data_IF_999187522132
#
_entry.id   IF_999187522132
#
_cell.length_a   1.000
_cell.length_b   1.000
_cell.length_c   1.000
_cell.angle_alpha   90.00
_cell.angle_beta   90.00
_cell.angle_gamma   90.00
#
_symmetry.space_group_name_H-M   'P 1'
#
loop_
_entity.id
_entity.type
_entity.pdbx_description
1 polymer ?
#
# COMPACT_ATOMS: atom_id res chain seq x y z
N UNK A 1 38.25 -24.47 39.20
CA UNK A 1 38.25 -22.76 38.93
C UNK A 1 37.18 -23.29 37.41
N UNK A 2 36.09 -22.60 37.57
CA UNK A 2 35.10 -22.43 36.40
C UNK A 2 34.18 -21.57 36.69
N UNK A 3 34.59 -20.53 35.59
CA UNK A 3 33.59 -19.45 35.83
C UNK A 3 33.34 -19.33 34.40
N UNK A 4 31.27 -19.73 35.06
CA UNK A 4 30.20 -19.21 33.91
C UNK A 4 30.21 -17.69 33.54
N UNK A 5 30.57 -17.34 32.36
CA UNK A 5 30.19 -15.92 31.89
C UNK A 5 28.96 -16.18 31.47
N UNK A 6 27.89 -15.68 31.79
CA UNK A 6 26.31 -15.52 31.49
C UNK A 6 26.74 -14.13 30.25
N UNK A 7 26.22 -14.05 29.21
CA UNK A 7 26.25 -13.20 28.59
C UNK A 7 24.88 -13.26 29.02
N UNK A 8 24.23 -12.06 29.41
CA UNK A 8 23.12 -11.53 29.46
C UNK A 8 23.30 -10.94 27.65
N UNK A 9 22.30 -11.15 26.62
CA UNK A 9 21.66 -10.10 25.71
C UNK A 9 20.62 -9.93 25.90
N UNK A 10 20.82 -8.28 26.23
CA UNK A 10 19.36 -7.69 26.08
C UNK A 10 18.93 -7.55 25.10
N UNK A 11 18.26 -8.22 24.86
CA UNK A 11 16.98 -7.83 23.41
C UNK A 11 16.32 -7.17 23.75
N UNK A 12 17.19 -6.07 23.43
CA UNK A 12 16.39 -4.60 22.82
C UNK A 12 14.94 -4.57 22.19
N UNK A 13 14.24 -4.46 22.63
CA UNK A 13 12.55 -4.81 21.96
C UNK A 13 12.49 -3.44 21.22
N UNK A 14 13.23 -4.03 19.65
CA UNK A 14 13.14 -3.28 18.93
C UNK A 14 11.66 -2.23 18.62
N UNK A 15 11.76 -1.16 18.69
CA UNK A 15 10.71 -0.05 18.91
C UNK A 15 10.14 -0.04 17.20
N UNK A 16 8.80 -0.06 16.98
CA UNK A 16 8.01 0.18 15.51
C UNK A 16 8.85 1.54 15.19
N UNK A 17 8.99 1.75 13.97
CA UNK A 17 8.80 3.22 13.39
C UNK A 17 8.21 3.72 12.99
N UNK A 18 7.80 5.30 12.82
CA UNK A 18 6.79 5.86 11.77
C UNK A 18 7.84 6.29 10.74
N UNK A 19 6.86 7.04 9.96
CA UNK A 19 7.11 7.94 8.68
C UNK A 19 7.54 8.85 9.27
N UNK A 20 7.82 9.26 10.46
CA UNK A 20 8.00 11.15 10.36
C UNK A 20 9.47 10.65 11.68
N UNK A 21 10.12 9.21 11.84
CA UNK A 21 11.12 8.80 12.06
C UNK A 21 12.75 8.82 11.14
N UNK A 22 11.46 8.73 9.73
CA UNK A 22 12.71 8.19 8.39
C UNK A 22 12.45 9.52 7.54
N UNK A 23 11.47 10.25 7.46
CA UNK A 23 11.16 11.00 6.80
C UNK A 23 10.74 12.40 7.35
N UNK A 24 11.05 13.27 6.98
CA UNK A 24 10.93 15.05 6.75
C UNK A 24 9.54 14.97 6.52
N UNK A 25 8.42 15.90 7.15
CA UNK A 25 7.18 15.81 6.90
C UNK A 25 7.70 17.91 5.70
N UNK A 26 7.61 18.15 4.61
CA UNK A 26 7.64 19.11 3.94
C UNK A 26 6.58 20.09 3.80
N UNK A 27 5.24 18.90 3.07
CA UNK A 27 3.65 19.57 2.83
C UNK A 27 3.04 18.90 4.05
N UNK A 28 1.62 19.83 4.22
CA UNK A 28 0.68 19.15 4.84
C UNK A 28 -0.86 20.19 4.35
N UNK A 29 -1.48 19.55 3.99
CA UNK A 29 -3.12 19.76 3.59
C UNK A 29 -3.82 19.13 3.47
N UNK A 30 -5.46 20.09 3.78
CA UNK A 30 -6.83 19.06 3.47
C UNK A 30 -7.62 20.16 2.27
N UNK A 31 -7.50 19.12 1.03
CA UNK A 31 -8.06 19.01 -0.01
C UNK A 31 -9.59 18.46 -0.91
N UNK A 32 -10.71 19.44 -0.98
CA UNK A 32 -11.56 17.91 -1.61
C UNK A 32 -11.56 17.23 -0.55
N UNK A 33 -11.89 17.29 0.83
CA UNK A 33 -11.96 15.82 1.40
C UNK A 33 -10.60 14.91 1.45
N UNK A 34 -9.69 15.11 0.92
CA UNK A 34 -8.42 14.36 1.25
C UNK A 34 -7.35 14.83 1.69
N UNK A 35 -6.48 14.13 2.61
CA UNK A 35 -5.77 14.62 3.59
C UNK A 35 -4.35 14.70 1.89
N UNK A 36 -3.38 15.42 2.51
CA UNK A 36 -1.98 15.38 1.31
C UNK A 36 -1.00 15.29 2.15
N UNK A 37 -0.41 14.54 2.40
CA UNK A 37 0.87 14.66 2.92
C UNK A 37 2.30 14.52 1.86
N UNK A 38 3.54 15.32 1.87
CA UNK A 38 4.54 15.16 1.60
C UNK A 38 5.58 15.12 2.16
N UNK A 39 6.80 14.00 2.36
CA UNK A 39 7.65 14.08 2.96
C UNK A 39 9.01 13.58 2.04
N UNK A 40 10.16 14.00 2.73
CA UNK A 40 11.13 13.71 1.92
C UNK A 40 12.41 13.00 2.79
N UNK A 41 13.09 12.19 2.70
CA UNK A 41 14.32 11.37 2.93
C UNK A 41 15.21 10.93 1.96
N UNK A 42 15.56 10.02 2.34
CA UNK A 42 16.68 9.29 2.13
C UNK A 42 16.29 7.77 1.87
N UNK A 43 16.26 7.22 0.02
CA UNK A 43 16.01 6.13 -0.26
C UNK A 43 17.14 4.92 0.47
N UNK A 44 16.55 3.72 1.21
CA UNK A 44 16.78 2.74 2.16
C UNK A 44 16.17 1.52 1.52
N UNK A 45 17.29 0.31 1.11
CA UNK A 45 16.82 -0.72 0.83
C UNK A 45 16.06 -1.36 1.99
N UNK A 46 16.24 -1.17 3.02
CA UNK A 46 15.40 -1.42 4.43
C UNK A 46 13.55 -1.14 4.12
N UNK A 47 13.22 -0.22 3.38
CA UNK A 47 12.01 -0.05 2.83
C UNK A 47 11.06 -1.00 1.99
N UNK A 48 12.03 -1.46 1.50
CA UNK A 48 11.44 -2.24 0.37
C UNK A 48 11.39 -3.73 0.71
N UNK A 49 12.04 -3.75 2.13
CA UNK A 49 11.81 -5.63 2.88
C UNK A 49 11.05 -5.41 3.68
N UNK A 50 10.09 -6.42 4.27
CA UNK A 50 9.18 -6.89 5.54
C UNK A 50 9.94 -5.90 7.19
N UNK A 51 9.41 -5.22 7.20
CA UNK A 51 9.31 -4.60 9.37
C UNK A 51 9.89 -6.15 9.99
N UNK A 52 11.04 -5.86 10.48
CA UNK A 52 11.52 -6.24 11.87
C UNK A 52 10.20 -6.20 12.87
N UNK A 53 10.10 -4.76 13.21
CA UNK A 53 8.63 -4.88 14.16
C UNK A 53 7.77 -4.04 13.21
N UNK A 54 6.53 -4.52 13.52
CA UNK A 54 5.21 -3.57 13.09
C UNK A 54 4.39 -2.79 14.04
N UNK A 55 3.60 -1.60 13.28
CA UNK A 55 3.17 -0.37 14.11
C UNK A 55 2.36 -1.30 14.91
N UNK A 56 1.63 -0.47 16.20
CA UNK A 56 0.59 -1.37 17.22
C UNK A 56 -0.71 -1.36 16.29
N UNK A 57 -1.29 -0.19 15.39
CA UNK A 57 -1.92 -0.48 14.76
C UNK A 57 -2.26 -1.28 13.71
N UNK A 58 -1.38 -1.93 12.92
CA UNK A 58 -1.24 -2.55 12.01
C UNK A 58 -1.36 -4.11 12.62
N UNK A 59 -0.50 -4.29 14.01
CA UNK A 59 -0.37 -5.36 14.86
C UNK A 59 -2.22 -5.79 15.11
N UNK A 60 -3.09 -5.22 15.60
CA UNK A 60 -4.01 -4.91 16.02
C UNK A 60 -5.22 -5.01 14.91
N UNK A 61 -5.09 -4.18 14.04
CA UNK A 61 -5.81 -4.76 12.24
C UNK A 61 -5.86 -6.11 11.98
N UNK A 62 -4.51 -6.43 11.77
CA UNK A 62 -4.03 -7.51 11.47
C UNK A 62 -4.37 -9.58 12.65
N UNK A 63 -4.19 -8.88 13.85
CA UNK A 63 -5.08 -10.03 15.08
C UNK A 63 -6.88 -9.73 14.72
N UNK A 64 -7.61 -8.67 14.36
CA UNK A 64 -8.76 -8.22 14.17
C UNK A 64 -9.16 -9.28 12.77
N UNK A 65 -8.64 -8.76 11.83
CA UNK A 65 -8.89 -9.58 10.44
C UNK A 65 -8.57 -11.09 10.35
N UNK A 66 -7.42 -11.92 11.31
CA UNK A 66 -7.57 -12.68 11.79
C UNK A 66 -8.79 -13.88 12.29
N UNK A 67 -8.74 -13.15 12.97
CA UNK A 67 -9.95 -13.61 13.69
C UNK A 67 -11.30 -13.84 13.38
N UNK A 68 -11.50 -13.14 12.17
CA UNK A 68 -12.61 -13.49 11.28
C UNK A 68 -12.60 -13.93 9.98
N UNK A 69 -10.80 -14.21 9.68
CA UNK A 69 -10.70 -15.03 8.07
C UNK A 69 -9.62 -15.23 8.06
N UNK A 70 -9.56 -16.80 7.20
CA UNK A 70 -7.87 -16.89 6.82
C UNK A 70 -7.41 -15.85 5.74
N UNK A 71 -6.37 -15.29 5.95
CA UNK A 71 -5.26 -14.16 5.52
C UNK A 71 -3.99 -14.87 4.78
N UNK A 72 -4.64 -16.12 4.53
CA UNK A 72 -3.63 -16.64 3.18
C UNK A 72 -4.24 -15.93 1.93
N UNK A 73 -2.98 -15.17 1.04
CA UNK A 73 -3.46 -14.45 0.14
C UNK A 73 -4.47 -15.25 -1.03
N UNK A 74 -3.68 -16.83 -1.14
CA UNK A 74 -4.49 -17.75 -2.19
C UNK A 74 -5.83 -18.38 -1.49
N UNK A 75 -6.12 -18.66 -0.46
CA UNK A 75 -7.02 -18.41 -0.14
C UNK A 75 -8.41 -17.70 0.29
N UNK A 76 -7.80 -16.12 0.56
CA UNK A 76 -8.91 -15.00 -0.24
C UNK A 76 -8.97 -14.90 -1.46
N UNK A 77 -7.85 -14.69 -2.57
CA UNK A 77 -8.64 -14.52 -3.94
C UNK A 77 -8.94 -15.62 -4.22
N UNK A 78 -9.09 -17.01 -4.33
CA UNK A 78 -9.76 -17.64 -4.69
C UNK A 78 -11.05 -17.99 -3.80
N UNK A 79 -11.59 -17.33 -2.63
CA UNK A 79 -13.01 -16.95 -2.15
C UNK A 79 -13.55 -15.90 -2.81
N UNK A 80 -12.79 -14.68 -3.14
CA UNK A 80 -13.34 -13.33 -3.81
C UNK A 80 -13.32 -13.51 -5.17
N UNK A 81 -13.00 -14.95 -6.13
CA UNK A 81 -13.19 -15.11 -6.74
C UNK A 81 -14.24 -15.92 -6.95
N UNK A 82 -14.47 -16.46 -6.05
CA UNK A 82 -15.94 -17.18 -6.53
C UNK A 82 -17.24 -16.39 -6.00
N UNK A 83 -17.10 -15.81 -5.52
CA UNK A 83 -17.70 -14.51 -5.47
C UNK A 83 -18.26 -13.62 -6.16
N UNK A 84 -17.04 -12.78 -7.34
CA UNK A 84 -17.24 -12.75 -8.67
C UNK A 84 -18.04 -12.85 -9.82
N UNK A 85 -17.85 -14.62 -9.40
CA UNK A 85 -17.75 -15.15 -10.68
C UNK A 85 -19.73 -15.96 -10.06
N UNK A 86 -20.19 -15.92 -8.63
CA UNK A 86 -21.15 -16.07 -8.63
C UNK A 86 -22.36 -14.70 -8.68
N UNK A 87 -21.51 -13.51 -8.80
CA UNK A 87 -22.20 -12.22 -9.14
C UNK A 87 -22.38 -12.21 -10.92
N UNK A 88 -21.71 -12.92 -11.50
CA UNK A 88 -21.96 -13.11 -13.03
C UNK A 88 -20.99 -12.14 -13.38
N UNK A 89 -19.83 -11.71 -12.89
CA UNK A 89 -18.66 -10.76 -13.21
C UNK A 89 -17.99 -11.47 -13.96
N UNK A 90 -17.83 -12.52 -15.28
CA UNK A 90 -17.22 -13.10 -15.51
C UNK A 90 -15.73 -12.72 -16.04
N UNK A 91 -16.09 -11.48 -16.12
CA UNK A 91 -15.27 -10.45 -17.02
C UNK A 91 -13.77 -10.24 -15.82
N UNK A 92 -13.88 -10.52 -14.80
CA UNK A 92 -13.00 -10.10 -13.90
C UNK A 92 -11.96 -11.53 -13.45
N UNK A 93 -12.38 -12.69 -13.76
CA UNK A 93 -12.55 -13.93 -13.38
C UNK A 93 -10.42 -14.32 -14.02
N UNK A 94 -10.66 -13.81 -15.14
CA UNK A 94 -9.02 -13.92 -15.68
C UNK A 94 -8.24 -12.75 -14.67
N UNK A 95 -7.98 -12.24 -14.06
CA UNK A 95 -7.42 -11.49 -13.32
C UNK A 95 -7.19 -12.05 -12.22
N UNK A 96 -8.09 -12.72 -11.37
CA UNK A 96 -7.78 -13.50 -10.22
C UNK A 96 -7.02 -14.96 -10.69
N UNK A 97 -7.24 -15.16 -11.89
CA UNK A 97 -6.01 -16.18 -12.62
C UNK A 97 -5.06 -15.67 -12.12
N UNK A 98 -4.63 -14.48 -12.90
CA UNK A 98 -3.69 -13.67 -13.11
C UNK A 98 -2.89 -13.96 -11.71
N UNK A 99 -3.21 -13.60 -10.49
CA UNK A 99 -2.99 -12.31 -9.53
C UNK A 99 -2.52 -14.14 -8.86
N UNK A 100 -3.35 -14.68 -9.35
CA UNK A 100 -2.89 -16.38 -8.36
C UNK A 100 -1.71 -16.95 -9.02
N UNK A 101 -0.97 -17.04 -9.96
CA UNK A 101 0.08 -17.29 -11.10
C UNK A 101 1.08 -16.18 -10.59
N UNK A 102 1.09 -15.17 -9.76
CA UNK A 102 1.90 -14.32 -9.15
C UNK A 102 2.47 -14.67 -8.00
N UNK A 103 3.87 -13.85 -7.66
CA UNK A 103 4.34 -14.40 -6.26
C UNK A 103 3.82 -12.59 -5.48
N UNK A 104 2.80 -13.00 -4.50
CA UNK A 104 2.51 -12.34 -3.55
C UNK A 104 3.69 -12.08 -2.44
N UNK A 105 3.95 -10.88 -2.17
CA UNK A 105 5.14 -10.67 -1.34
C UNK A 105 4.54 -9.96 0.29
N UNK A 106 4.94 -10.63 1.01
CA UNK A 106 4.62 -9.73 2.61
C UNK A 106 4.81 -8.59 1.98
N UNK A 107 4.04 -7.41 3.21
CA UNK A 107 4.39 -6.15 3.10
C UNK A 107 5.31 -5.78 3.57
N UNK A 108 5.79 -4.62 2.41
CA UNK A 108 7.46 -3.64 3.21
C UNK A 108 7.09 -2.90 3.93
N UNK A 109 8.39 -2.65 5.08
CA UNK A 109 8.13 -1.88 5.92
C UNK A 109 8.32 0.14 5.41
N UNK A 110 7.71 0.33 4.05
CA UNK A 110 7.48 1.57 3.79
C UNK A 110 5.66 1.12 3.89
N UNK A 111 4.83 0.01 2.89
CA UNK A 111 3.85 0.07 3.20
C UNK A 111 3.31 0.08 4.66
N UNK A 112 3.96 -0.66 5.52
CA UNK A 112 3.35 -0.61 6.88
C UNK A 112 3.68 0.83 7.48
N UNK A 113 4.57 1.75 7.17
CA UNK A 113 4.52 2.96 7.72
C UNK A 113 3.26 4.19 7.01
N UNK A 114 3.05 3.99 5.92
CA UNK A 114 2.28 4.34 4.87
C UNK A 114 0.97 3.75 5.32
N UNK A 115 0.56 2.45 6.07
CA UNK A 115 -0.98 2.19 6.47
C UNK A 115 -1.07 2.65 7.84
N UNK A 116 0.18 2.96 8.66
CA UNK A 116 0.01 3.32 9.91
C UNK A 116 0.30 5.07 10.03
N UNK A 117 0.19 5.49 9.05
CA UNK A 117 -0.12 7.05 8.43
C UNK A 117 -1.16 7.32 8.65
N UNK A 118 -1.89 6.45 7.41
CA UNK A 118 -3.27 6.16 6.96
C UNK A 118 -4.36 6.19 8.37
N UNK A 119 -3.74 5.10 9.31
CA UNK A 119 -4.74 4.76 10.55
C UNK A 119 -4.48 6.39 11.77
N UNK A 120 -3.70 6.66 11.66
CA UNK A 120 -3.25 8.48 12.28
C UNK A 120 -4.29 8.97 11.81
N UNK A 121 -4.02 9.60 10.38
CA UNK A 121 -5.66 10.27 9.83
C UNK A 121 -6.75 10.16 10.15
N UNK A 122 -7.37 9.11 9.92
CA UNK A 122 -8.30 8.20 10.17
C UNK A 122 -8.61 8.74 11.54
N UNK A 123 -7.71 8.48 12.69
CA UNK A 123 -8.33 8.66 14.16
C UNK A 123 -9.20 7.19 14.51
N UNK A 124 -8.72 6.22 13.60
CA UNK A 124 -9.26 4.66 14.31
C UNK A 124 -8.32 3.85 13.80
N UNK A 125 -8.76 2.45 14.01
CA UNK A 125 -7.68 1.43 13.38
C UNK A 125 -8.61 1.29 11.71
N UNK A 126 -7.20 0.58 11.43
CA UNK A 126 -7.82 0.63 9.85
C UNK A 126 -8.96 -0.68 9.52
N UNK A 127 -9.20 -1.46 10.54
CA UNK A 127 -9.99 -2.49 10.73
C UNK A 127 -11.56 -2.00 10.26
N UNK A 128 -12.81 -2.27 9.48
CA UNK A 128 -13.72 -1.71 9.53
C UNK A 128 -13.51 -0.34 9.11
N UNK A 129 -12.96 0.30 8.67
CA UNK A 129 -12.78 1.44 7.67
C UNK A 129 -12.47 1.13 6.52
N UNK A 130 -13.93 1.58 5.44
CA UNK A 130 -13.80 1.22 4.03
C UNK A 130 -12.88 2.41 3.29
N UNK A 131 -11.85 2.26 3.49
CA UNK A 131 -11.45 4.15 2.95
C UNK A 131 -9.66 3.56 2.38
N UNK A 132 -9.07 4.37 1.35
CA UNK A 132 -7.99 3.95 0.71
C UNK A 132 -7.06 5.06 0.94
N UNK A 133 -5.92 4.90 0.93
CA UNK A 133 -4.48 5.68 0.80
C UNK A 133 -3.83 5.55 -0.55
N UNK A 134 -3.32 6.22 -1.48
CA UNK A 134 -2.30 6.28 -2.23
C UNK A 134 -0.99 7.05 -2.31
N UNK A 135 -0.13 6.69 -2.46
CA UNK A 135 1.49 7.24 -2.54
C UNK A 135 2.14 7.39 -3.59
N UNK A 136 2.59 7.98 -4.16
CA UNK A 136 3.68 8.28 -5.33
C UNK A 136 4.72 8.83 -4.68
N UNK A 137 6.03 7.17 -4.75
CA UNK A 137 7.49 7.42 -4.14
C UNK A 137 7.92 7.39 -5.29
N UNK A 138 8.75 8.77 -5.19
CA UNK A 138 9.94 9.69 -6.12
C UNK A 138 11.43 8.73 -5.88
N UNK A 139 12.18 8.90 -6.64
CA UNK A 139 13.32 8.85 -6.45
C UNK A 139 14.35 9.79 -7.43
N UNK A 140 15.26 10.79 -6.35
CA UNK A 140 16.07 11.54 -6.48
C UNK A 140 17.33 10.96 -7.41
N UNK A 141 18.11 12.21 -7.82
CA UNK A 141 19.14 11.40 -8.29
C UNK A 141 20.78 11.09 -7.33
N UNK A 142 20.60 11.91 -6.27
CA UNK A 142 21.43 11.44 -4.96
C UNK A 142 20.54 10.26 -3.96
N UNK A 143 19.56 9.44 -4.18
CA UNK A 143 18.62 8.88 -4.04
C UNK A 143 17.92 9.28 -2.92
N UNK A 144 17.51 11.20 -3.20
CA UNK A 144 16.51 11.35 -2.42
C UNK A 144 15.30 10.63 -2.50
N UNK A 145 14.62 10.60 -1.61
CA UNK A 145 12.97 10.07 -1.33
C UNK A 145 11.96 10.80 -1.43
N UNK A 146 10.94 11.25 -2.34
CA UNK A 146 10.00 11.70 -1.66
C UNK A 146 8.69 10.69 -2.21
N UNK A 147 7.79 10.75 -0.92
CA UNK A 147 6.30 10.07 -0.76
C UNK A 147 5.74 11.55 -0.86
N UNK A 148 4.61 11.19 -1.79
CA UNK A 148 3.32 12.27 -1.95
C UNK A 148 2.20 11.14 -1.54
N UNK A 149 1.85 11.40 -0.08
CA UNK A 149 0.60 10.36 0.33
C UNK A 149 -0.91 11.25 0.04
N UNK A 150 -1.84 10.84 0.05
CA UNK A 150 -3.23 11.10 0.03
C UNK A 150 -3.58 9.91 0.57
N UNK A 151 -4.86 10.41 1.72
CA UNK A 151 -5.23 9.56 2.33
C UNK A 151 -7.13 10.11 2.19
N UNK A 152 -8.11 8.93 1.78
CA UNK A 152 -9.42 8.98 1.70
C UNK A 152 -10.15 8.64 3.01
N UNK A 153 -10.63 9.48 3.87
CA UNK A 153 -11.20 8.81 4.94
C UNK A 153 -12.42 8.06 4.92
N UNK A 154 -13.27 8.56 3.89
CA UNK A 154 -14.45 8.37 3.33
C UNK A 154 -15.33 7.46 2.32
N UNK A 155 -14.23 7.18 1.84
CA UNK A 155 -14.50 6.16 0.51
C UNK A 155 -12.88 4.83 0.39
N UNK A 156 -13.59 3.54 -0.32
CA UNK A 156 -12.03 3.33 -0.87
C UNK A 156 -12.18 3.44 -2.39
N UNK A 157 -11.51 4.22 -2.23
CA UNK A 157 -10.96 5.04 -3.79
C UNK A 157 -10.00 5.57 -3.49
N UNK A 158 -8.56 5.50 -3.87
CA UNK A 158 -7.61 6.74 -4.03
C UNK A 158 -7.80 7.86 -4.80
N UNK A 159 -8.06 8.95 -4.53
CA UNK A 159 -8.90 10.44 -4.99
C UNK A 159 -7.80 10.52 -6.04
N UNK A 160 -8.24 11.13 -7.15
CA UNK A 160 -7.59 11.62 -8.05
C UNK A 160 -7.54 13.07 -7.57
N UNK A 161 -6.33 14.02 -7.62
CA UNK A 161 -6.10 14.93 -6.98
C UNK A 161 -5.21 15.81 -7.55
N UNK A 162 -5.46 17.01 -7.91
CA UNK A 162 -4.67 17.80 -8.70
C UNK A 162 -3.26 18.99 -7.64
N UNK A 163 -3.70 18.63 -6.72
CA UNK A 163 -2.13 19.20 -5.86
C UNK A 163 -1.53 18.05 -5.78
N UNK A 164 -1.58 16.28 -5.76
CA UNK A 164 -0.55 15.51 -6.35
C UNK A 164 0.09 15.50 -7.21
N UNK A 165 -0.83 15.82 -8.33
CA UNK A 165 -0.08 15.89 -9.88
C UNK A 165 0.70 17.70 -9.85
N UNK A 166 0.32 18.04 -9.68
CA UNK A 166 1.32 19.05 -9.54
C UNK A 166 2.96 18.94 -8.69
N UNK A 167 2.72 18.26 -7.47
CA UNK A 167 3.82 18.21 -6.20
C UNK A 167 4.90 16.77 -7.48
N UNK A 168 3.97 16.03 -7.85
CA UNK A 168 4.79 15.05 -9.17
C UNK A 168 4.99 15.25 -10.11
N UNK A 169 4.55 16.64 -11.06
CA UNK A 169 5.44 17.31 -11.75
C UNK A 169 6.82 18.05 -11.19
N UNK A 170 6.34 18.74 -10.48
CA UNK A 170 7.50 19.59 -9.78
C UNK A 170 8.60 19.02 -9.17
N UNK A 171 8.32 17.28 -8.87
CA UNK A 171 10.02 16.72 -8.65
C UNK A 171 10.59 16.03 -9.50
N UNK A 172 9.64 15.37 -10.68
CA UNK A 172 10.01 15.31 -12.26
C UNK A 172 10.77 15.95 -12.96
N UNK A 173 10.24 17.52 -13.24
CA UNK A 173 11.24 18.62 -13.41
C UNK A 173 12.68 18.84 -12.88
N UNK A 174 12.49 18.08 -11.40
CA UNK A 174 14.01 18.42 -10.76
C UNK A 174 14.58 17.03 -10.81
N UNK A 175 14.22 16.22 -12.05
CA UNK A 175 14.54 14.92 -12.32
C UNK A 175 14.70 13.77 -11.44
N UNK A 176 13.66 13.83 -10.70
CA UNK A 176 13.16 12.51 -9.85
C UNK A 176 12.75 11.99 -10.92
N UNK A 177 12.65 10.31 -10.60
CA UNK A 177 11.25 9.53 -11.13
C UNK A 177 10.49 8.82 -10.57
N UNK A 178 9.68 8.24 -10.59
CA UNK A 178 8.17 8.28 -10.16
C UNK A 178 8.43 6.21 -10.54
N UNK A 179 8.95 6.06 -9.33
CA UNK A 179 9.09 4.68 -8.80
C UNK A 179 8.18 3.95 -8.58
N UNK A 180 7.39 4.05 -7.56
CA UNK A 180 6.46 3.07 -7.04
C UNK A 180 5.08 3.53 -6.97
N UNK A 181 3.84 4.07 -7.17
CA UNK A 181 2.41 4.04 -6.68
C UNK A 181 2.00 2.77 -5.68
N UNK A 182 1.93 3.07 -4.68
CA UNK A 182 1.40 2.51 -3.62
C UNK A 182 0.07 2.90 -3.13
N UNK A 183 -0.88 2.02 -3.06
CA UNK A 183 -1.97 1.96 -2.19
C UNK A 183 -2.86 0.63 -1.67
N UNK A 184 -3.76 0.83 -1.11
CA UNK A 184 -4.62 -0.49 -0.22
C UNK A 184 -5.73 -0.76 -0.67
N UNK A 185 -5.78 -1.98 -0.55
CA UNK A 185 -7.30 -2.29 -0.32
C UNK A 185 -7.71 -2.54 0.87
N UNK A 186 -8.53 -1.95 1.54
CA UNK A 186 -9.24 -2.57 2.65
C UNK A 186 -10.25 -3.85 2.51
N UNK A 187 -10.22 -4.09 3.93
CA UNK A 187 -11.18 -5.07 4.31
C UNK A 187 -13.30 -4.71 4.61
N UNK A 188 -13.88 -5.56 3.97
CA UNK A 188 -14.98 -4.56 4.48
C UNK A 188 -16.23 -5.71 4.65
N UNK A 189 -15.94 -6.48 5.82
CA UNK A 189 -17.01 -7.08 6.72
C UNK A 189 -18.18 -6.88 7.20
N UNK A 190 -18.49 -5.78 6.52
CA UNK A 190 -19.89 -5.72 6.64
C UNK A 190 -20.85 -5.71 5.42
N UNK A 191 -19.88 -5.77 3.69
CA UNK A 191 -20.27 -6.89 2.86
C UNK A 191 -20.14 -8.16 3.04
N UNK A 192 -21.45 -8.81 3.12
CA UNK A 192 -21.28 -10.54 3.62
C UNK A 192 -20.79 -11.02 1.96
N UNK A 193 -20.97 -10.36 0.98
CA UNK A 193 -20.35 -10.97 -0.48
C UNK A 193 -19.34 -10.79 -0.69
N UNK A 194 -19.28 -9.36 -0.98
CA UNK A 194 -17.44 -9.18 -1.13
C UNK A 194 -16.79 -8.45 0.03
N UNK A 195 -16.18 -9.35 1.46
CA UNK A 195 -15.21 -8.83 2.51
C UNK A 195 -14.34 -7.95 1.67
N UNK A 196 -13.99 -7.71 0.67
CA UNK A 196 -12.32 -7.15 0.17
C UNK A 196 -10.98 -7.78 0.37
N UNK A 197 -10.45 -7.02 0.65
CA UNK A 197 -8.99 -7.54 1.19
C UNK A 197 -7.95 -7.89 0.63
N UNK A 198 -8.04 -8.30 -0.65
CA UNK A 198 -7.18 -9.27 -1.94
C UNK A 198 -6.57 -7.57 -2.92
N UNK A 199 -5.21 -7.83 -2.99
CA UNK A 199 -4.44 -6.96 -3.63
C UNK A 199 -4.84 -6.68 -5.29
N UNK A 200 -5.80 -7.32 -5.65
CA UNK A 200 -6.36 -7.74 -7.05
C UNK A 200 -6.35 -6.03 -7.85
N UNK A 201 -5.74 -5.82 -8.42
CA UNK A 201 -6.02 -4.56 -9.22
C UNK A 201 -7.55 -4.41 -9.58
N UNK A 202 -8.40 -3.37 -9.75
CA UNK A 202 -9.35 -2.92 -9.80
C UNK A 202 -9.62 -2.20 -11.07
N UNK A 203 -11.25 -2.26 -12.05
CA UNK A 203 -11.46 -1.81 -12.54
C UNK A 203 -11.20 -2.57 -14.23
N UNK A 204 -11.06 -1.83 -15.43
CA UNK A 204 -11.11 -2.41 -16.51
C UNK A 204 -10.27 -1.14 -17.57
N UNK A 205 -9.22 -1.21 -18.51
CA UNK A 205 -8.74 -0.53 -19.48
C UNK A 205 -8.64 0.90 -19.60
N UNK A 206 -9.57 1.82 -18.92
CA UNK A 206 -9.48 3.01 -18.78
C UNK A 206 -9.97 3.89 -17.11
N UNK A 207 -10.12 2.49 -16.31
CA UNK A 207 -10.80 3.08 -15.17
C UNK A 207 -10.35 2.48 -13.98
N UNK A 208 -10.30 2.31 -12.84
CA UNK A 208 -10.00 1.73 -11.14
C UNK A 208 -8.38 1.83 -11.70
N UNK A 209 -7.53 0.66 -11.06
CA UNK A 209 -6.54 0.68 -10.75
C UNK A 209 -5.71 0.53 -12.25
N UNK A 210 -5.81 -0.68 -13.40
CA UNK A 210 -5.64 -1.27 -14.51
C UNK A 210 -5.47 0.36 -15.22
N UNK A 211 -6.62 1.26 -15.48
CA UNK A 211 -6.71 2.40 -16.35
C UNK A 211 -5.56 3.35 -15.67
N UNK A 212 -5.65 3.82 -14.06
CA UNK A 212 -4.59 4.50 -13.44
C UNK A 212 -3.30 4.42 -14.22
N UNK A 213 -3.18 2.71 -13.63
CA UNK A 213 -1.58 2.96 -13.88
C UNK A 213 -0.98 2.74 -15.29
N UNK A 214 -1.71 2.25 -16.30
CA UNK A 214 -1.72 2.60 -17.65
C UNK A 214 -1.43 4.32 -17.96
N UNK A 215 -2.47 5.06 -17.56
CA UNK A 215 -2.22 6.50 -17.64
C UNK A 215 -1.25 6.49 -17.02
N UNK A 216 -0.54 6.79 -16.20
CA UNK A 216 0.50 7.50 -15.27
C UNK A 216 1.83 6.20 -15.99
N UNK A 217 1.86 5.39 -16.21
CA UNK A 217 2.74 5.30 -17.13
C UNK A 217 3.36 6.16 -18.28
N UNK A 218 2.21 6.08 -19.02
CA UNK A 218 2.15 7.23 -20.34
C UNK A 218 2.50 8.75 -19.85
N UNK A 219 2.26 9.07 -19.16
CA UNK A 219 1.86 10.81 -18.36
C UNK A 219 3.23 10.77 -17.62
N UNK A 220 3.69 10.15 -16.81
CA UNK A 220 4.60 10.48 -15.78
C UNK A 220 5.81 9.00 -15.86
N UNK A 221 5.74 8.45 -16.51
CA UNK A 221 7.13 6.80 -16.46
C UNK A 221 6.90 6.17 -15.72
N UNK A 222 5.54 5.71 -14.92
CA UNK A 222 5.47 5.39 -13.71
C UNK A 222 6.19 3.62 -14.16
N UNK A 223 6.78 3.28 -13.07
CA UNK A 223 7.93 2.44 -13.09
C UNK A 223 7.11 0.99 -12.62
N UNK A 224 6.52 1.03 -11.63
CA UNK A 224 5.89 -0.22 -10.30
C UNK A 224 4.27 0.40 -9.99
N UNK A 225 3.51 -0.55 -9.68
CA UNK A 225 2.18 -0.46 -8.56
C UNK A 225 2.25 -1.29 -8.09
N UNK A 226 2.23 -1.24 -6.60
CA UNK A 226 1.76 -1.91 -5.21
C UNK A 226 0.91 -1.80 -4.65
N UNK A 227 -0.27 -2.89 -5.07
CA UNK A 227 -1.29 -3.06 -4.23
C UNK A 227 -1.31 -4.04 -2.97
N UNK A 228 -1.63 -3.44 -1.53
CA UNK A 228 -1.62 -4.00 -0.33
C UNK A 228 -2.51 -4.22 0.51
N UNK A 229 -3.17 -5.19 1.12
CA UNK A 229 -4.02 -5.60 1.71
C UNK A 229 -3.88 -5.36 3.42
N UNK A 230 -2.41 -5.11 3.74
CA UNK A 230 -1.77 -4.92 5.50
C UNK A 230 -1.24 -6.49 5.09
N UNK A 231 -1.72 -7.45 4.97
CA UNK A 231 -0.64 -8.70 5.29
C UNK A 231 0.32 -9.12 3.71
N UNK A 232 -0.35 -9.30 2.49
CA UNK A 232 0.00 -9.22 1.40
C UNK A 232 0.35 -8.14 0.20
N UNK A 233 1.15 -8.16 -0.71
CA UNK A 233 1.14 -6.94 -1.40
C UNK A 233 1.41 -7.70 -2.86
N UNK A 234 0.55 -7.07 -3.93
CA UNK A 234 0.81 -7.39 -5.44
C UNK A 234 2.06 -6.33 -5.91
N UNK A 235 2.48 -6.70 -6.58
CA UNK A 235 3.40 -6.09 -7.38
C UNK A 235 3.89 -5.94 -8.65
N UNK A 236 3.69 -4.59 -9.60
CA UNK A 236 3.41 -4.80 -10.53
C UNK A 236 4.16 -4.43 -11.46
N UNK A 237 5.20 -4.76 -12.04
CA UNK A 237 6.06 -3.56 -12.88
C UNK A 237 5.23 -3.14 -14.01
N UNK A 238 5.67 -1.69 -14.56
CA UNK A 238 4.75 -1.35 -15.36
C UNK A 238 4.82 -1.78 -17.33
N UNK A 239 6.02 -2.65 -17.21
CA UNK A 239 5.66 -3.57 -18.73
C UNK A 239 4.12 -4.55 -18.45
N UNK A 240 3.40 -4.75 -17.22
CA UNK A 240 2.96 -5.45 -17.27
C UNK A 240 1.57 -4.85 -16.81
N UNK A 241 1.12 -3.31 -16.80
CA UNK A 241 0.21 -2.71 -16.88
C UNK A 241 -1.09 -3.07 -17.47
N UNK A 242 -0.54 -3.64 -19.12
CA UNK A 242 -1.21 -3.75 -20.03
C UNK A 242 -2.17 -5.20 -19.69
N UNK A 243 -1.83 -6.21 -18.89
CA UNK A 243 -2.20 -7.55 -18.99
C UNK A 243 -3.70 -7.57 -17.41
N UNK A 244 -3.36 -6.11 -17.38
CA UNK A 244 -4.90 -6.40 -16.09
C UNK A 244 -5.84 -5.14 -16.53
#
# INVERSE_FOLDING_TARGET
MWSFFILLFTAGLAQASSLNDHFKLEYSAQAQGVEIRIFAGTEREVYYQPAIASPTSLIEFRKEVRARIDTDPVVLLKKQKEVFANAGAKDYLPRFDRVLSQKLFTVSFLEEMLLDLHSEILGKPLFGSYSEFGASVLIGPDREMVVIFLSNPSEAMVPANTVREEWLKKYLARGYHFKIHIHNHPFNFSNPQDIGGTPIPSGFELWGDAGAYRSEKQRFLLENAWITNGFNTLRIPAVDFDKY
#
